data_IF_047006883331
#
_entry.id   IF_047006883331
#
_cell.length_a   1.000
_cell.length_b   1.000
_cell.length_c   1.000
_cell.angle_alpha   90.00
_cell.angle_beta   90.00
_cell.angle_gamma   90.00
#
_symmetry.space_group_name_H-M   'P 1'
#
loop_
_entity.id
_entity.type
_entity.pdbx_description
1 polymer ?
#
# COMPACT_ATOMS: atom_id res chain seq x y z
N UNK A 1 -36.04 -3.30 1.50
CA UNK A 1 -35.90 -4.53 1.07
C UNK A 1 -34.48 -4.69 0.57
N UNK A 2 -32.86 -4.80 1.54
CA UNK A 2 -32.38 -5.93 2.45
C UNK A 2 -31.47 -7.14 1.04
N UNK A 3 -30.47 -6.68 0.89
CA UNK A 3 -29.64 -7.32 2.14
C UNK A 3 -27.67 -6.82 1.32
N UNK A 4 -26.68 -6.51 1.96
CA UNK A 4 -25.21 -7.11 1.34
C UNK A 4 -24.65 -5.74 1.67
N UNK A 5 -23.69 -6.21 2.60
CA UNK A 5 -22.60 -5.69 3.12
C UNK A 5 -21.57 -5.59 2.18
N UNK A 6 -21.10 -4.45 1.47
CA UNK A 6 -20.18 -4.20 0.51
C UNK A 6 -18.52 -4.48 2.11
N UNK A 7 -18.14 -5.55 1.82
CA UNK A 7 -17.10 -5.33 2.69
C UNK A 7 -15.96 -4.49 1.99
N UNK A 8 -16.18 -3.15 2.15
CA UNK A 8 -14.78 -2.21 1.99
C UNK A 8 -13.84 -2.92 2.48
N UNK A 9 -13.03 -3.87 2.08
CA UNK A 9 -11.56 -4.39 2.90
C UNK A 9 -10.92 -3.08 3.68
N UNK A 10 -10.76 -3.35 4.82
CA UNK A 10 -10.37 -2.35 5.57
C UNK A 10 -9.75 -1.20 4.80
N UNK A 11 -10.28 0.39 4.70
CA UNK A 11 -9.51 1.34 3.86
C UNK A 11 -8.34 1.55 4.23
N UNK A 12 -7.61 0.59 5.30
CA UNK A 12 -6.42 1.24 5.36
C UNK A 12 -5.59 -0.12 5.18
N UNK A 13 -5.43 -0.74 3.71
CA UNK A 13 -4.74 -1.56 3.27
C UNK A 13 -3.74 -1.23 2.46
N UNK A 14 -2.27 -0.60 3.62
CA UNK A 14 -1.06 -0.23 2.93
C UNK A 14 -0.91 -1.13 1.59
N UNK A 15 -0.73 -2.37 1.43
CA UNK A 15 -0.48 -2.67 0.62
C UNK A 15 -1.34 -2.59 -1.08
N UNK A 16 -2.41 -2.56 -0.40
CA UNK A 16 -3.44 -1.47 -1.61
C UNK A 16 -2.84 -0.22 -1.92
N UNK A 17 -1.96 0.50 -2.36
CA UNK A 17 -0.89 1.40 -2.67
C UNK A 17 -1.72 2.19 -3.20
N UNK A 18 -2.18 1.59 -4.83
CA UNK A 18 -3.16 2.40 -5.74
C UNK A 18 -4.30 2.79 -5.34
N UNK A 19 -5.24 1.97 -4.25
CA UNK A 19 -6.59 2.28 -3.87
C UNK A 19 -7.63 1.86 -4.61
N UNK A 20 -7.43 0.46 -5.73
CA UNK A 20 -8.17 0.21 -6.42
C UNK A 20 -9.00 -1.42 -6.24
N UNK A 21 -8.91 -1.48 -4.62
CA UNK A 21 -9.42 -2.85 -3.95
C UNK A 21 -8.83 -3.93 -4.39
N UNK A 22 -7.11 -3.76 -4.76
CA UNK A 22 -6.91 -5.26 -5.10
C UNK A 22 -5.36 -5.31 -4.65
N UNK A 23 -4.89 -5.97 -4.02
CA UNK A 23 -3.22 -5.73 -3.61
C UNK A 23 -2.78 -6.94 -4.90
N UNK A 24 -1.99 -6.41 -5.89
CA UNK A 24 -1.34 -6.98 -7.29
C UNK A 24 -0.48 -5.85 -7.72
N UNK A 25 0.52 -6.75 -8.69
CA UNK A 25 1.47 -5.74 -9.71
C UNK A 25 1.72 -4.27 -9.61
N UNK A 26 0.35 -3.52 -9.90
CA UNK A 26 -0.12 -2.58 -10.05
C UNK A 26 0.29 -1.46 -8.54
N UNK A 27 0.00 -2.24 -7.52
CA UNK A 27 0.29 -1.23 -5.69
C UNK A 27 2.20 -1.28 -6.09
N UNK A 28 2.47 -2.75 -6.28
CA UNK A 28 3.76 -2.42 -6.03
C UNK A 28 4.82 -0.86 -7.17
N UNK A 29 3.60 -1.17 -8.54
CA UNK A 29 4.55 0.24 -9.38
C UNK A 29 4.54 1.62 -8.85
N UNK A 30 3.20 1.47 -8.38
CA UNK A 30 2.52 2.84 -7.56
C UNK A 30 3.63 3.27 -6.52
N UNK A 31 3.70 2.47 -5.58
CA UNK A 31 4.76 2.53 -4.84
C UNK A 31 6.16 2.90 -4.94
N UNK A 32 6.63 2.30 -6.03
CA UNK A 32 7.92 2.19 -6.26
C UNK A 32 8.35 3.29 -7.15
N UNK A 33 6.97 4.31 -7.66
CA UNK A 33 6.87 5.55 -8.66
C UNK A 33 6.86 6.93 -7.17
N UNK A 34 6.36 6.50 -6.43
CA UNK A 34 6.26 7.26 -5.57
C UNK A 34 7.71 7.40 -4.39
N UNK A 35 8.23 5.96 -4.30
CA UNK A 35 9.62 5.59 -3.77
C UNK A 35 10.94 6.72 -4.46
N UNK A 36 10.33 6.43 -5.44
CA UNK A 36 11.64 7.20 -6.54
C UNK A 36 11.71 8.81 -7.02
N UNK A 37 10.25 8.99 -6.62
CA UNK A 37 10.03 10.13 -6.48
C UNK A 37 9.74 11.62 -5.25
N UNK A 38 10.52 10.07 -4.11
CA UNK A 38 10.21 11.06 -2.88
C UNK A 38 9.67 11.52 -2.39
N UNK A 39 7.88 10.97 -2.66
CA UNK A 39 6.64 11.03 -2.04
C UNK A 39 6.67 10.95 -1.28
N UNK A 40 6.16 11.62 0.13
CA UNK A 40 6.03 11.42 1.78
C UNK A 40 4.72 10.20 1.59
N UNK A 41 3.96 9.94 0.56
CA UNK A 41 3.43 8.52 0.53
C UNK A 41 3.99 6.99 0.75
N UNK A 42 5.36 7.16 0.18
CA UNK A 42 6.26 6.04 0.14
C UNK A 42 7.00 6.03 1.45
N UNK A 43 7.24 6.87 2.87
CA UNK A 43 6.95 6.54 3.98
C UNK A 43 6.17 5.78 4.66
N UNK A 44 6.64 4.28 4.42
CA UNK A 44 5.69 2.76 4.78
C UNK A 44 5.91 3.07 6.08
N UNK A 45 7.36 3.05 6.69
CA UNK A 45 7.44 2.84 8.25
C UNK A 45 7.57 3.78 9.31
N UNK A 46 7.38 5.22 8.36
CA UNK A 46 6.86 6.28 9.26
C UNK A 46 8.24 6.84 10.26
N UNK A 47 9.07 6.90 9.39
CA UNK A 47 10.21 7.49 10.12
C UNK A 47 10.45 8.56 9.61
N UNK A 48 10.04 9.17 8.99
CA UNK A 48 9.99 10.16 8.05
C UNK A 48 11.49 10.30 7.04
N UNK A 49 11.67 9.47 6.61
CA UNK A 49 12.95 9.25 5.80
C UNK A 49 12.57 7.91 4.53
N UNK A 50 12.30 8.43 3.09
CA UNK A 50 12.00 7.87 2.53
C UNK A 50 13.85 7.28 1.63
N UNK A 51 13.50 5.79 2.21
CA UNK A 51 15.09 4.79 1.89
C UNK A 51 14.50 3.45 1.50
N UNK A 52 15.71 2.65 1.59
CA UNK A 52 15.41 1.31 1.27
C UNK A 52 14.61 0.48 2.13
N UNK A 53 14.59 1.07 3.38
CA UNK A 53 13.90 0.43 4.61
C UNK A 53 12.18 0.38 4.39
N UNK A 54 11.44 1.44 3.98
CA UNK A 54 10.73 1.59 3.35
C UNK A 54 9.67 0.32 1.98
N UNK A 55 11.08 0.05 0.88
CA UNK A 55 10.58 -0.70 0.25
C UNK A 55 10.61 -2.38 1.27
N UNK A 56 11.64 -2.74 1.90
CA UNK A 56 11.58 -3.48 3.16
C UNK A 56 10.31 -3.71 3.28
N UNK A 57 9.69 -2.43 4.15
CA UNK A 57 8.54 -2.37 5.06
C UNK A 57 7.16 -3.18 4.00
N UNK A 58 7.04 -2.17 3.00
CA UNK A 58 6.31 -2.74 1.71
C UNK A 58 5.68 -4.27 1.50
N UNK A 59 7.14 -4.81 1.11
CA UNK A 59 7.44 -6.16 0.59
C UNK A 59 6.89 -7.14 1.87
N UNK A 60 7.44 -6.38 3.19
CA UNK A 60 6.37 -7.39 4.09
C UNK A 60 5.01 -7.09 4.34
N UNK A 61 4.31 -5.94 3.86
CA UNK A 61 2.65 -5.67 4.13
C UNK A 61 2.44 -6.77 2.47
N UNK A 62 3.13 -6.32 1.71
CA UNK A 62 2.59 -7.41 0.36
C UNK A 62 2.15 -8.42 0.40
N UNK A 63 3.42 -9.50 1.01
CA UNK A 63 3.56 -10.85 1.49
C UNK A 63 2.42 -11.27 2.84
N UNK A 64 2.29 -10.26 3.43
CA UNK A 64 0.98 -10.35 4.38
C UNK A 64 -0.65 -10.41 3.52
N UNK A 65 -0.44 -9.43 2.74
CA UNK A 65 -1.88 -9.40 1.78
C UNK A 65 -2.60 -7.66 2.82
N UNK A 66 -3.77 -8.15 2.41
CA UNK A 66 -5.38 -7.62 3.33
C UNK A 66 -5.67 -9.16 3.85
#
# INVERSE_FOLDING_TARGET
MRLGDEFTPPDDCIADFNGDGSVNTQDMLAFLNAWNAGDSSADINGDGEINTQDVLAFLNLWNIGC
#
